data_IF_244301339764
#
_entry.id   IF_244301339764
#
_cell.length_a   1.000
_cell.length_b   1.000
_cell.length_c   1.000
_cell.angle_alpha   90.00
_cell.angle_beta   90.00
_cell.angle_gamma   90.00
#
_symmetry.space_group_name_H-M   'P 1'
#
loop_
_entity.id
_entity.type
_entity.pdbx_description
1 polymer ?
#
# COMPACT_ATOMS: atom_id res chain seq x y z
N UNK A 1 19.74 -66.48 -28.00
CA UNK A 1 19.53 -65.86 -27.14
C UNK A 1 19.61 -64.38 -27.54
N UNK A 2 18.13 -63.79 -28.07
CA UNK A 2 18.06 -62.40 -28.79
C UNK A 2 18.58 -61.23 -27.96
N UNK A 3 19.34 -60.17 -28.26
CA UNK A 3 19.42 -58.89 -27.63
C UNK A 3 18.34 -58.02 -28.47
N UNK A 4 17.71 -57.79 -27.92
CA UNK A 4 16.66 -56.59 -28.38
C UNK A 4 16.99 -55.76 -26.96
N UNK A 5 18.07 -54.77 -27.36
CA UNK A 5 17.80 -53.51 -26.23
C UNK A 5 17.91 -52.09 -27.18
N UNK A 6 16.50 -52.47 -27.56
CA UNK A 6 16.56 -51.13 -28.60
C UNK A 6 16.06 -49.93 -27.58
N UNK A 7 16.49 -48.57 -27.89
CA UNK A 7 16.26 -47.51 -27.72
C UNK A 7 15.12 -47.41 -26.50
N UNK A 8 15.29 -46.77 -25.42
CA UNK A 8 14.87 -46.13 -24.78
C UNK A 8 15.45 -44.97 -24.02
N UNK A 9 16.47 -44.48 -24.64
CA UNK A 9 17.54 -43.13 -24.06
C UNK A 9 17.29 -42.00 -24.65
N UNK A 10 16.17 -41.53 -26.17
CA UNK A 10 16.16 -40.18 -26.30
C UNK A 10 14.85 -39.30 -25.31
N UNK A 11 14.13 -40.41 -24.68
CA UNK A 11 12.81 -39.42 -24.02
C UNK A 11 13.14 -38.68 -22.67
N UNK A 12 14.25 -39.18 -22.47
CA UNK A 12 14.55 -38.46 -20.79
C UNK A 12 15.31 -36.69 -21.06
N UNK A 13 15.53 -36.59 -22.27
CA UNK A 13 16.28 -35.23 -22.70
C UNK A 13 15.62 -34.09 -23.09
N UNK A 14 14.43 -34.54 -23.29
CA UNK A 14 13.29 -33.46 -23.96
C UNK A 14 12.48 -32.97 -22.67
N UNK A 15 12.39 -33.79 -21.34
CA UNK A 15 11.68 -33.12 -20.32
C UNK A 15 12.51 -31.41 -19.65
N UNK A 16 14.13 -31.65 -19.76
CA UNK A 16 14.68 -30.54 -19.18
C UNK A 16 15.01 -28.70 -20.05
N UNK A 17 14.30 -29.26 -21.37
CA UNK A 17 13.55 -28.20 -22.31
C UNK A 17 12.06 -27.26 -21.99
N UNK A 18 11.87 -27.32 -21.11
CA UNK A 18 10.85 -26.91 -20.32
C UNK A 18 11.57 -25.48 -19.69
N UNK A 19 11.86 -24.38 -20.15
CA UNK A 19 12.11 -23.31 -20.27
C UNK A 19 11.27 -23.03 -18.94
N UNK A 20 11.17 -22.74 -17.41
CA UNK A 20 10.33 -21.93 -16.39
C UNK A 20 10.47 -20.71 -16.90
N UNK A 21 9.06 -20.27 -17.86
CA UNK A 21 9.06 -18.95 -18.41
C UNK A 21 8.51 -18.85 -17.35
N UNK A 22 9.60 -18.09 -15.96
CA UNK A 22 9.26 -16.91 -15.12
C UNK A 22 8.39 -16.06 -15.72
N UNK A 23 6.96 -16.03 -15.36
CA UNK A 23 6.04 -15.22 -15.62
C UNK A 23 5.75 -14.32 -15.17
N UNK A 24 7.21 -13.97 -14.99
CA UNK A 24 7.01 -12.06 -14.36
C UNK A 24 5.81 -11.60 -14.07
N UNK A 25 5.56 -11.70 -12.62
CA UNK A 25 3.60 -11.55 -12.16
C UNK A 25 3.90 -9.35 -13.05
N UNK A 26 3.38 -9.49 -14.38
CA UNK A 26 3.21 -7.99 -14.86
C UNK A 26 2.09 -7.73 -13.77
N UNK A 27 3.03 -6.74 -12.51
CA UNK A 27 2.24 -6.10 -11.94
C UNK A 27 1.39 -5.15 -12.81
N UNK A 28 0.20 -5.31 -13.12
CA UNK A 28 -0.78 -4.65 -13.93
C UNK A 28 -1.79 -3.79 -13.21
N UNK A 29 -0.39 -2.88 -12.36
CA UNK A 29 -0.42 -1.29 -11.95
C UNK A 29 -0.76 -0.89 -13.37
N UNK A 30 -2.13 -0.98 -14.06
CA UNK A 30 -2.44 0.26 -15.22
C UNK A 30 -2.25 1.60 -14.04
N UNK A 31 -1.69 2.44 -14.66
CA UNK A 31 -1.10 3.58 -14.02
C UNK A 31 -2.62 3.92 -13.28
N UNK A 32 -2.68 4.02 -12.32
CA UNK A 32 -3.37 4.53 -11.20
C UNK A 32 -3.86 5.96 -11.50
N UNK A 33 -5.04 6.02 -12.40
CA UNK A 33 -5.36 7.58 -12.96
C UNK A 33 -5.58 8.66 -11.56
N UNK A 34 -5.98 7.28 -10.09
CA UNK A 34 -5.93 8.09 -8.89
C UNK A 34 -4.91 8.14 -7.77
N UNK A 35 -4.11 8.90 -7.96
CA UNK A 35 -2.97 9.13 -7.20
C UNK A 35 -3.30 9.59 -5.32
N UNK A 36 -3.29 8.81 -4.64
CA UNK A 36 -3.34 9.16 -3.13
C UNK A 36 -1.97 10.23 -3.05
N UNK A 37 -2.02 11.60 -2.23
CA UNK A 37 -1.31 12.49 -1.75
C UNK A 37 -1.27 12.63 -0.77
N UNK A 38 0.02 12.83 -0.15
CA UNK A 38 0.40 13.52 1.30
C UNK A 38 0.91 14.72 1.25
N UNK A 39 1.03 15.44 1.92
CA UNK A 39 0.86 16.80 2.54
C UNK A 39 1.23 17.26 0.43
N UNK A 40 0.40 17.17 -0.52
CA UNK A 40 0.56 17.32 -1.77
C UNK A 40 1.68 16.46 -2.67
N UNK A 41 2.19 15.43 -2.21
CA UNK A 41 3.49 14.60 -3.16
C UNK A 41 2.47 12.89 -3.21
N UNK A 42 3.02 12.64 -4.17
CA UNK A 42 2.39 11.33 -4.82
C UNK A 42 2.72 10.52 -3.52
N UNK A 43 1.74 9.71 -2.50
CA UNK A 43 2.48 8.10 -2.12
C UNK A 43 1.80 6.90 -2.52
N UNK A 44 2.82 5.93 -2.47
CA UNK A 44 1.85 4.45 -2.71
C UNK A 44 1.60 3.69 -1.25
N UNK A 45 0.62 3.06 -1.87
CA UNK A 45 -0.32 2.41 -0.95
C UNK A 45 1.15 1.74 0.66
N UNK A 46 1.66 1.32 0.07
CA UNK A 46 3.04 0.55 0.76
C UNK A 46 3.31 2.21 1.69
N UNK A 47 3.84 3.18 1.16
CA UNK A 47 4.43 4.46 1.59
C UNK A 47 3.25 4.84 2.83
N UNK A 48 2.34 4.60 2.12
CA UNK A 48 0.89 5.46 3.12
C UNK A 48 1.11 4.65 4.34
N UNK A 49 1.33 3.35 4.45
CA UNK A 49 1.10 2.46 5.56
C UNK A 49 1.95 3.11 7.09
N UNK A 50 3.24 4.09 6.32
CA UNK A 50 4.22 4.36 7.42
C UNK A 50 4.18 5.63 7.56
N UNK A 51 2.69 6.62 6.93
CA UNK A 51 2.76 8.06 7.48
C UNK A 51 1.36 8.23 8.55
N UNK A 52 1.64 8.44 9.45
CA UNK A 52 1.13 8.93 10.77
C UNK A 52 0.12 10.10 10.71
N UNK A 53 0.76 11.13 10.02
CA UNK A 53 0.40 12.62 10.37
C UNK A 53 0.61 13.26 8.93
N UNK A 54 -0.54 14.11 8.42
CA UNK A 54 -0.46 14.91 7.18
C UNK A 54 -1.74 14.67 6.67
N UNK A 55 -1.68 16.04 5.83
CA UNK A 55 -2.80 16.00 4.82
C UNK A 55 -3.23 14.90 3.59
N UNK A 56 -3.86 14.47 4.04
CA UNK A 56 -4.66 13.39 2.66
C UNK A 56 -5.52 14.15 1.43
N UNK A 57 -4.87 13.79 0.35
CA UNK A 57 -5.84 14.43 -0.76
C UNK A 57 -5.92 13.20 -1.82
N UNK A 58 -6.80 13.47 -2.41
CA UNK A 58 -6.63 12.36 -3.79
C UNK A 58 -6.54 12.99 -5.00
N UNK A 59 -5.87 12.82 -5.98
CA UNK A 59 -5.79 13.85 -7.33
C UNK A 59 -5.98 12.65 -8.53
N UNK A 60 -6.57 13.15 -9.47
CA UNK A 60 -6.67 12.22 -10.95
C UNK A 60 -5.71 12.62 -11.49
N UNK A 61 -5.29 12.10 -12.67
CA UNK A 61 -4.21 12.34 -13.77
C UNK A 61 -5.65 12.72 -14.87
N UNK A 62 -5.56 13.98 -15.17
CA UNK A 62 -6.05 13.99 -16.94
C UNK A 62 -5.66 13.27 -17.91
N UNK A 63 -5.70 11.87 -18.74
CA UNK A 63 -5.01 11.74 -19.40
C UNK A 63 -4.73 12.78 -20.90
N UNK A 64 -3.59 13.07 -20.76
CA UNK A 64 -3.16 14.28 -22.07
C UNK A 64 -2.48 15.06 -21.62
N UNK A 65 -3.15 15.83 -20.15
CA UNK A 65 -2.16 16.91 -19.95
C UNK A 65 -1.49 16.27 -18.73
N UNK A 66 -0.78 17.50 -17.72
CA UNK A 66 0.12 17.86 -16.98
C UNK A 66 -0.46 18.07 -15.68
N UNK A 67 -2.19 18.37 -15.61
CA UNK A 67 -3.17 19.02 -14.60
C UNK A 67 -3.45 17.27 -13.89
N UNK A 68 -4.14 17.98 -12.53
CA UNK A 68 -4.36 16.93 -11.58
C UNK A 68 -5.53 17.54 -11.13
N UNK A 69 -6.43 16.92 -11.22
CA UNK A 69 -7.65 17.11 -10.79
C UNK A 69 -7.96 16.79 -8.83
N UNK A 70 -8.08 17.39 -8.34
CA UNK A 70 -8.35 16.69 -6.67
C UNK A 70 -10.20 15.87 -6.57
N UNK A 71 -9.77 15.17 -5.85
CA UNK A 71 -11.17 14.27 -6.25
C UNK A 71 -11.75 14.34 -4.75
N UNK A 72 -13.42 14.15 -4.57
CA UNK A 72 -13.87 14.07 -2.88
C UNK A 72 -13.90 12.67 -3.10
N UNK A 73 -13.64 12.16 -1.59
CA UNK A 73 -13.52 10.72 -1.21
C UNK A 73 -14.40 10.54 -0.05
N UNK A 74 -14.45 9.39 0.64
CA UNK A 74 -14.75 8.71 1.94
C UNK A 74 -13.33 8.03 2.12
N UNK A 75 -13.64 8.38 3.40
CA UNK A 75 -12.70 7.39 4.03
C UNK A 75 -12.86 7.32 5.87
N UNK A 76 -12.56 5.91 6.06
CA UNK A 76 -12.64 5.50 7.44
C UNK A 76 -11.88 4.17 7.78
N UNK A 77 -12.10 3.58 8.92
CA UNK A 77 -11.63 2.92 9.57
C UNK A 77 -12.76 1.70 9.75
N UNK A 78 -11.85 -0.09 9.42
CA UNK A 78 -13.24 -0.87 9.42
C UNK A 78 -11.94 -1.80 10.18
N UNK A 79 -12.76 -2.96 11.47
CA UNK A 79 -12.19 -3.65 11.94
C UNK A 79 -13.33 -4.59 12.01
N UNK A 80 -12.34 -5.57 11.18
CA UNK A 80 -13.63 -7.20 10.74
C UNK A 80 -14.75 -6.47 10.33
N UNK A 81 -15.92 -6.85 10.36
CA UNK A 81 -16.88 -6.19 10.16
C UNK A 81 -17.43 -4.75 10.01
N UNK A 82 -17.02 -4.58 11.12
CA UNK A 82 -17.31 -2.95 11.77
C UNK A 82 -16.45 -1.82 11.43
N UNK A 83 -17.26 -0.65 11.31
CA UNK A 83 -16.42 0.64 11.00
C UNK A 83 -16.33 1.19 12.79
N UNK A 84 -14.48 1.43 12.35
CA UNK A 84 -14.48 2.27 13.76
C UNK A 84 -15.06 3.63 13.96
N UNK A 85 -15.16 4.26 14.25
CA UNK A 85 -15.73 5.61 14.81
C UNK A 85 -16.93 5.98 13.74
N UNK A 86 -17.99 5.38 14.08
CA UNK A 86 -19.42 5.66 12.56
C UNK A 86 -19.79 7.03 12.90
N UNK A 87 -19.19 7.85 13.65
CA UNK A 87 -19.67 9.34 13.77
C UNK A 87 -19.05 10.18 13.03
N UNK A 88 -17.39 9.21 12.67
CA UNK A 88 -16.70 10.58 12.01
C UNK A 88 -17.06 10.96 10.63
N UNK A 89 -16.72 12.45 10.39
CA UNK A 89 -17.34 12.89 9.11
C UNK A 89 -16.60 12.00 8.24
N UNK A 90 -15.49 11.87 7.77
CA UNK A 90 -14.99 11.39 6.82
C UNK A 90 -15.64 10.05 6.69
N UNK A 91 -15.70 9.88 7.74
CA UNK A 91 -16.73 8.11 7.03
C UNK A 91 -18.61 8.63 6.12
N UNK A 92 -19.08 9.22 6.71
CA UNK A 92 -20.18 10.01 6.77
C UNK A 92 -20.67 11.03 5.10
N UNK A 93 -19.87 11.85 5.23
CA UNK A 93 -19.64 12.86 3.81
C UNK A 93 -18.04 12.59 3.51
N UNK A 94 -18.08 13.04 2.18
CA UNK A 94 -17.45 13.07 0.96
C UNK A 94 -16.48 14.27 1.34
N UNK A 95 -15.34 13.93 1.33
CA UNK A 95 -14.21 15.38 1.95
C UNK A 95 -13.14 15.31 0.96
N UNK A 96 -12.83 16.28 0.52
CA UNK A 96 -11.83 16.74 -0.68
C UNK A 96 -10.22 16.51 -0.14
N UNK A 97 -10.33 16.65 1.50
CA UNK A 97 -8.65 16.63 2.57
C UNK A 97 -8.75 15.74 3.32
N UNK A 98 -8.20 15.44 4.07
CA UNK A 98 -8.01 14.72 5.64
C UNK A 98 -7.25 14.91 6.03
N UNK A 99 -6.83 14.93 7.80
CA UNK A 99 -5.61 14.85 8.42
C UNK A 99 -5.81 13.22 8.50
N UNK A 100 -5.03 12.70 8.37
CA UNK A 100 -4.51 11.01 8.46
C UNK A 100 -5.02 11.17 10.01
N UNK A 101 -3.97 12.10 10.84
CA UNK A 101 -4.21 11.85 12.45
C UNK A 101 -5.17 11.40 12.83
N UNK A 102 -6.59 12.28 12.77
CA UNK A 102 -7.94 11.92 12.88
C UNK A 102 -8.34 10.79 13.12
N UNK A 103 -7.81 10.23 11.86
CA UNK A 103 -8.31 9.22 11.50
C UNK A 103 -7.58 7.58 11.94
N UNK A 104 -6.17 8.10 12.08
CA UNK A 104 -5.32 6.61 12.63
C UNK A 104 -5.32 6.95 14.07
N UNK A 105 -5.67 7.95 14.86
CA UNK A 105 -5.85 7.91 16.08
C UNK A 105 -6.51 6.76 16.98
N UNK A 106 -7.83 6.64 16.46
CA UNK A 106 -8.61 5.37 16.59
C UNK A 106 -8.02 3.96 15.97
N UNK A 107 -7.02 3.98 15.30
CA UNK A 107 -6.47 2.76 14.62
C UNK A 107 -6.27 1.69 15.16
N UNK A 108 -6.25 -0.06 15.41
CA UNK A 108 -5.70 -0.81 16.11
C UNK A 108 -4.55 -1.88 14.50
N UNK A 109 -3.74 -2.06 15.24
CA UNK A 109 -2.98 -3.26 14.04
C UNK A 109 -4.43 -4.10 13.77
N UNK A 110 -4.27 -4.20 12.54
CA UNK A 110 -5.10 -5.22 12.06
C UNK A 110 -6.01 -4.23 11.46
N UNK A 111 -6.35 -3.88 11.43
CA UNK A 111 -7.57 -2.09 11.06
C UNK A 111 -7.30 -2.44 9.65
N UNK A 112 -8.34 -1.87 8.99
CA UNK A 112 -8.02 -2.04 7.64
C UNK A 112 -8.92 -0.28 7.21
N UNK A 113 -7.76 0.69 6.53
CA UNK A 113 -8.05 2.10 6.16
C UNK A 113 -8.75 1.46 5.27
N UNK A 114 -9.58 2.28 4.68
CA UNK A 114 -10.61 2.71 3.74
C UNK A 114 -10.52 3.76 2.82
N UNK A 115 -9.78 4.04 1.54
CA UNK A 115 -10.30 5.24 1.01
C UNK A 115 -11.07 5.25 -0.11
N UNK A 116 -12.20 5.61 -0.39
CA UNK A 116 -13.61 5.83 -1.79
C UNK A 116 -13.81 7.04 -2.19
N UNK A 117 -13.07 6.94 -3.40
CA UNK A 117 -13.40 8.01 -4.31
C UNK A 117 -14.72 8.23 -4.80
N UNK A 118 -15.50 9.01 -4.51
CA UNK A 118 -16.53 9.04 -4.97
C UNK A 118 -16.66 10.09 -6.24
N UNK A 119 -17.34 9.08 -7.08
CA UNK A 119 -17.34 8.59 -8.60
C UNK A 119 -15.96 8.01 -8.96
N UNK A 120 -15.74 7.33 -8.48
CA UNK A 120 -14.81 6.02 -9.30
C UNK A 120 -14.62 6.07 -11.03
N UNK A 121 -14.37 6.29 -11.82
CA UNK A 121 -14.87 5.99 -13.28
C UNK A 121 -14.63 4.42 -13.24
N UNK A 122 -13.63 3.73 -12.50
CA UNK A 122 -13.11 2.48 -12.16
C UNK A 122 -13.53 1.64 -10.88
N UNK A 123 -13.85 0.53 -10.34
CA UNK A 123 -13.85 0.24 -9.31
C UNK A 123 -12.34 -0.03 -8.24
N UNK A 124 -11.80 -0.17 -9.27
CA UNK A 124 -10.25 -0.27 -8.83
C UNK A 124 -9.36 1.16 -8.41
N UNK A 125 -10.39 2.00 -8.11
CA UNK A 125 -9.77 3.65 -7.12
C UNK A 125 -10.22 3.44 -5.87
N UNK A 126 -10.58 2.62 -5.29
CA UNK A 126 -10.97 2.01 -3.63
C UNK A 126 -9.57 1.46 -3.25
N UNK A 127 -8.91 2.37 -2.30
CA UNK A 127 -7.47 1.89 -1.80
C UNK A 127 -7.97 1.42 -0.18
N UNK A 128 -7.35 0.02 -0.01
CA UNK A 128 -7.18 -0.76 1.05
C UNK A 128 -5.94 -0.82 1.94
N UNK A 129 -6.35 -0.35 3.21
CA UNK A 129 -4.86 -0.58 3.61
C UNK A 129 -4.46 -1.05 4.94
N UNK A 130 -3.99 -2.07 5.70
CA UNK A 130 -3.67 -2.59 6.51
C UNK A 130 -2.84 -1.87 7.85
N UNK A 131 -3.23 -1.90 8.73
CA UNK A 131 -2.64 -0.96 9.67
C UNK A 131 -1.73 -2.06 10.46
N UNK A 132 -0.44 -2.17 10.15
CA UNK A 132 0.19 -2.93 10.99
C UNK A 132 1.04 -2.49 12.37
N UNK A 133 1.44 -3.45 13.11
CA UNK A 133 1.54 -2.99 14.32
C UNK A 133 2.70 -2.28 14.71
N UNK A 134 4.14 -1.95 13.90
CA UNK A 134 4.91 -1.19 13.68
C UNK A 134 5.09 0.57 13.63
N UNK A 135 3.57 0.66 13.18
CA UNK A 135 3.34 2.04 12.86
C UNK A 135 2.95 3.11 14.20
N UNK A 136 2.81 2.46 15.32
CA UNK A 136 2.55 3.43 16.18
C UNK A 136 3.57 3.99 17.13
N UNK A 137 4.75 3.94 16.83
CA UNK A 137 5.85 3.96 18.07
C UNK A 137 6.67 4.94 17.39
N UNK A 138 7.04 6.68 17.25
CA UNK A 138 7.60 7.17 16.84
C UNK A 138 9.22 6.32 17.26
N UNK A 139 10.19 6.08 16.71
CA UNK A 139 11.64 5.34 17.29
C UNK A 139 12.27 6.64 17.52
N UNK A 140 11.76 7.60 18.66
CA UNK A 140 12.44 8.48 19.26
C UNK A 140 14.03 7.50 20.20
N UNK A 141 14.80 7.47 19.34
CA UNK A 141 15.97 7.50 20.20
C UNK A 141 16.31 8.63 20.88
N UNK A 142 15.80 8.50 22.25
CA UNK A 142 15.66 8.89 23.22
C UNK A 142 17.44 8.99 23.90
N UNK A 143 17.94 7.95 23.98
CA UNK A 143 19.55 7.78 24.63
C UNK A 143 20.47 7.98 23.26
N UNK A 144 20.69 9.44 23.19
CA UNK A 144 21.78 9.64 22.52
C UNK A 144 22.99 9.17 24.15
N UNK A 145 23.36 8.45 23.71
CA UNK A 145 25.10 7.89 24.13
C UNK A 145 25.77 9.03 25.33
N UNK A 146 25.80 8.62 26.59
CA UNK A 146 25.99 9.47 27.31
C UNK A 146 27.59 9.23 27.24
N UNK A 147 28.57 10.71 26.28
CA UNK A 147 29.61 10.37 26.02
C UNK A 147 30.24 10.19 27.69
N UNK A 148 31.38 8.91 27.58
CA UNK A 148 31.99 9.09 28.72
C UNK A 148 33.00 9.93 28.74
N UNK A 149 32.83 10.77 30.19
CA UNK A 149 34.34 11.93 30.46
C UNK A 149 35.41 10.99 30.56
N UNK A 150 36.36 11.14 29.37
CA UNK A 150 37.74 10.87 29.41
C UNK A 150 38.78 11.53 30.28
N UNK A 151 38.28 11.02 31.82
CA UNK A 151 39.39 11.60 32.80
C UNK A 151 41.18 11.30 32.40
N UNK A 152 41.28 12.18 31.52
CA UNK A 152 42.85 12.54 31.90
C UNK A 152 43.60 12.30 32.97
N UNK A 153 43.98 11.42 34.04
CA UNK A 153 45.13 11.34 34.85
C UNK A 153 46.68 10.55 33.60
#
# INVERSE_FOLDING_TARGET
MNFKAVKIIPAILLLFALQASVALPKSANAPDENSLLINGRVVTTEQFAYVTNGILTIAKSNSGSNQKTALPFLIYLKRGSMIVNPESHGHNFAVWSSDVHDILEYAEAGDQLIIDPVKPHNTSARKVITIKKTQIVPRFQWFYILKPKKDNC
#
